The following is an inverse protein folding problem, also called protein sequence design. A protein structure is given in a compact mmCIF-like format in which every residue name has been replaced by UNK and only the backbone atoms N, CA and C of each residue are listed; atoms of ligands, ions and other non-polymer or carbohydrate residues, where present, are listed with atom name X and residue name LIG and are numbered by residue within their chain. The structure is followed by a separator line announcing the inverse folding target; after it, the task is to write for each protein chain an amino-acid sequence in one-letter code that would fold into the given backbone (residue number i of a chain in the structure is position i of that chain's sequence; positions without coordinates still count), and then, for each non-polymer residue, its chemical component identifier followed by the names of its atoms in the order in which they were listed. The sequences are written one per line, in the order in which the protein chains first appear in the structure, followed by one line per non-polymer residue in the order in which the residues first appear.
data_IF_265091140930
#
_entry.id   IF_265091140930
#
_cell.length_a   1.000
_cell.length_b   1.000
_cell.length_c   1.000
_cell.angle_alpha   90.00
_cell.angle_beta   90.00
_cell.angle_gamma   90.00
#
_symmetry.space_group_name_H-M   'P 1'
#
loop_
_entity.id
_entity.type
_entity.pdbx_description
1 polymer ?
#
# COMPACT_ATOMS: atom_id res chain seq x y z
N UNK A 1 -19.93 -6.36 18.73
CA UNK A 1 -20.16 -7.35 18.70
C UNK A 1 -19.21 -8.45 18.76
N UNK A 2 -18.31 -8.38 19.64
CA UNK A 2 -17.33 -9.16 20.03
C UNK A 2 -18.11 -10.79 20.06
N UNK A 3 -17.20 -11.55 19.09
CA UNK A 3 -17.59 -13.42 18.94
C UNK A 3 -16.63 -13.66 20.71
N UNK A 4 -17.54 -14.17 21.28
CA UNK A 4 -16.19 -14.97 22.52
C UNK A 4 -16.41 -16.72 22.06
N UNK A 5 -15.25 -17.05 21.11
CA UNK A 5 -15.00 -18.37 21.12
C UNK A 5 -14.09 -18.77 22.53
N UNK A 6 -14.88 -19.45 23.42
CA UNK A 6 -14.64 -20.30 24.42
C UNK A 6 -14.28 -21.53 24.23
N UNK A 7 -13.61 -21.97 23.48
CA UNK A 7 -12.70 -23.41 23.43
C UNK A 7 -11.14 -23.57 23.95
N UNK A 8 -11.47 -23.45 25.32
CA UNK A 8 -10.39 -23.84 25.76
C UNK A 8 -9.43 -25.38 25.82
N UNK A 9 -10.18 -26.02 25.13
CA UNK A 9 -9.40 -27.12 24.25
C UNK A 9 -8.75 -27.91 23.06
N UNK A 10 -7.56 -28.31 23.00
CA UNK A 10 -7.35 -28.69 21.62
C UNK A 10 -8.33 -29.30 20.80
N UNK A 11 -7.98 -29.47 19.57
CA UNK A 11 -9.33 -30.08 18.81
C UNK A 11 -8.74 -31.43 18.89
N UNK A 12 -7.50 -31.61 18.44
CA UNK A 12 -6.70 -32.69 18.03
C UNK A 12 -7.31 -34.03 19.32
N UNK A 13 -6.70 -33.55 20.52
CA UNK A 13 -6.65 -34.35 22.04
C UNK A 13 -7.74 -33.70 22.51
N UNK A 14 -8.41 -33.15 22.67
CA UNK A 14 -9.13 -32.34 23.94
C UNK A 14 -8.12 -32.12 25.08
N UNK A 15 -7.45 -31.70 25.24
CA UNK A 15 -6.09 -31.44 26.08
C UNK A 15 -6.02 -29.79 25.95
N UNK A 16 -5.32 -29.27 26.87
CA UNK A 16 -5.29 -27.61 27.82
C UNK A 16 -4.21 -26.75 26.46
N UNK A 17 -4.80 -25.74 25.96
CA UNK A 17 -4.88 -25.24 25.39
C UNK A 17 -3.79 -23.94 25.85
N UNK A 18 -2.57 -23.18 25.56
CA UNK A 18 -2.14 -21.91 26.45
C UNK A 18 -2.11 -20.95 25.43
N UNK A 19 -2.59 -19.87 25.71
CA UNK A 19 -2.28 -18.78 24.77
C UNK A 19 -0.55 -18.34 24.80
N UNK A 20 -0.17 -17.75 23.95
CA UNK A 20 1.29 -17.41 24.21
C UNK A 20 1.25 -16.25 22.87
N UNK A 21 2.28 -14.83 23.24
CA UNK A 21 2.55 -13.95 22.67
C UNK A 21 4.09 -13.72 22.42
N UNK A 22 4.82 -13.52 21.39
CA UNK A 22 6.10 -13.11 21.42
C UNK A 22 6.54 -11.86 19.72
N UNK A 23 6.62 -10.96 20.44
CA UNK A 23 6.72 -10.29 19.39
C UNK A 23 5.47 -9.94 18.68
N UNK A 24 5.41 -9.86 17.39
CA UNK A 24 4.60 -9.73 16.56
C UNK A 24 4.09 -11.07 16.14
N UNK A 25 4.29 -12.25 16.92
CA UNK A 25 3.75 -13.93 16.63
C UNK A 25 3.08 -14.30 17.67
N UNK A 26 1.30 -14.67 17.96
CA UNK A 26 0.60 -14.89 18.92
C UNK A 26 0.22 -16.05 18.67
N UNK A 27 -0.76 -16.53 19.39
CA UNK A 27 -1.65 -17.83 19.26
C UNK A 27 -1.90 -18.93 20.76
N UNK A 28 -2.33 -20.10 20.15
CA UNK A 28 -2.45 -20.85 21.11
C UNK A 28 -1.69 -22.31 21.04
N UNK A 29 -1.15 -23.21 22.07
CA UNK A 29 -0.61 -24.18 21.20
C UNK A 29 -1.04 -25.57 22.59
N UNK A 30 -0.94 -26.56 22.18
CA UNK A 30 -1.68 -27.23 23.57
C UNK A 30 -0.40 -28.22 23.44
N UNK A 31 -0.01 -28.07 24.99
CA UNK A 31 1.22 -28.60 25.72
C UNK A 31 1.06 -30.60 25.32
N UNK A 32 -0.41 -31.27 25.12
CA UNK A 32 -0.51 -32.76 25.26
C UNK A 32 0.14 -33.16 24.07
N UNK A 33 -0.55 -32.66 22.59
CA UNK A 33 -0.41 -33.02 21.35
C UNK A 33 0.80 -32.13 20.78
N UNK A 34 1.00 -31.09 21.31
CA UNK A 34 1.82 -30.21 20.23
C UNK A 34 1.56 -29.21 19.22
N UNK A 35 -0.10 -29.82 18.63
CA UNK A 35 -0.57 -28.87 18.36
C UNK A 35 -0.75 -27.43 18.49
N UNK A 36 -0.74 -26.74 17.38
CA UNK A 36 -0.72 -24.87 17.64
C UNK A 36 -1.51 -24.14 16.60
N UNK A 37 -2.07 -23.47 16.92
CA UNK A 37 -2.92 -22.51 15.96
C UNK A 37 -1.64 -20.96 16.14
N UNK A 38 -1.07 -20.54 15.55
CA UNK A 38 0.09 -19.53 15.67
C UNK A 38 -0.75 -18.31 14.25
N UNK A 39 -0.88 -16.98 14.22
CA UNK A 39 -1.34 -16.03 14.01
C UNK A 39 -0.67 -14.84 13.99
N UNK A 40 -0.38 -13.89 13.38
CA UNK A 40 0.51 -12.28 13.23
C UNK A 40 -0.37 -11.53 14.26
N UNK A 41 0.17 -11.10 15.02
CA UNK A 41 -0.46 -9.99 16.07
C UNK A 41 -0.25 -8.57 15.23
N UNK A 42 -0.85 -7.75 14.27
CA UNK A 42 -0.45 -6.75 13.62
C UNK A 42 -0.90 -5.35 14.40
N UNK A 43 -1.03 -5.93 15.41
CA UNK A 43 -1.56 -4.42 16.14
C UNK A 43 -0.12 -3.15 16.46
N UNK A 44 0.71 -3.37 16.21
CA UNK A 44 1.71 -2.60 16.42
C UNK A 44 2.52 -1.98 14.85
N UNK A 45 1.87 -3.08 14.08
CA UNK A 45 2.21 -2.16 12.33
C UNK A 45 1.93 -1.05 12.10
N UNK A 46 2.72 0.10 11.86
CA UNK A 46 2.32 1.57 11.43
C UNK A 46 1.97 1.24 10.33
N UNK A 47 0.89 1.64 10.07
CA UNK A 47 -0.04 1.53 8.50
C UNK A 47 1.02 2.75 8.03
N UNK A 48 1.39 3.10 7.06
CA UNK A 48 1.19 4.24 6.22
C UNK A 48 0.33 4.60 5.84
N UNK A 49 -0.54 5.53 6.95
CA UNK A 49 -1.60 5.78 5.70
C UNK A 49 -1.63 7.95 5.31
N UNK A 50 -0.35 7.95 5.50
CA UNK A 50 -0.10 9.12 4.68
C UNK A 50 -0.52 8.82 2.76
N UNK A 51 -0.82 9.99 2.69
CA UNK A 51 -1.30 10.24 1.18
C UNK A 51 -0.24 11.08 0.57
N UNK A 52 0.36 10.32 -0.58
CA UNK A 52 1.46 11.19 -1.56
C UNK A 52 0.64 11.55 -2.69
N UNK A 53 1.65 12.44 -3.14
CA UNK A 53 1.42 13.34 -4.40
C UNK A 53 2.24 13.22 -5.33
N UNK A 54 2.06 12.70 -6.84
CA UNK A 54 3.06 12.90 -8.01
C UNK A 54 2.71 13.93 -8.40
N UNK A 55 3.69 14.66 -8.51
CA UNK A 55 3.97 15.73 -9.54
C UNK A 55 4.59 15.65 -11.10
N UNK A 56 4.34 16.01 -12.05
CA UNK A 56 4.93 15.70 -13.23
C UNK A 56 5.46 16.86 -14.27
N UNK A 57 5.75 16.63 -14.91
CA UNK A 57 6.89 17.79 -15.91
C UNK A 57 6.87 16.70 -17.68
N UNK A 58 6.64 16.94 -18.19
CA UNK A 58 6.74 16.33 -19.43
C UNK A 58 6.57 17.40 -20.73
N UNK A 59 6.60 16.92 -22.27
CA UNK A 59 6.42 17.75 -23.23
C UNK A 59 4.55 17.27 -24.18
N UNK A 60 4.08 18.64 -23.37
CA UNK A 60 2.84 18.66 -24.52
C UNK A 60 2.22 18.00 -25.56
N UNK A 61 3.33 17.98 -26.48
CA UNK A 61 3.40 17.78 -28.37
C UNK A 61 3.74 16.39 -28.28
N UNK A 62 4.52 15.65 -26.86
CA UNK A 62 4.62 14.32 -27.50
C UNK A 62 2.67 13.70 -27.20
N UNK A 63 2.96 12.55 -27.81
CA UNK A 63 1.15 12.23 -27.79
C UNK A 63 1.42 11.15 -26.86
N UNK A 64 2.42 10.43 -26.80
CA UNK A 64 3.15 9.23 -25.82
C UNK A 64 2.47 9.71 -24.10
N UNK A 65 3.34 10.81 -23.79
CA UNK A 65 3.19 12.13 -22.72
C UNK A 65 2.06 12.33 -22.59
N UNK A 66 0.98 12.78 -23.72
CA UNK A 66 -0.48 13.26 -23.10
C UNK A 66 -1.01 12.43 -22.57
N UNK A 67 -0.81 10.92 -23.31
CA UNK A 67 -1.45 9.97 -23.22
C UNK A 67 -1.48 8.62 -21.68
N UNK A 68 -0.09 8.99 -21.57
CA UNK A 68 0.10 8.18 -20.36
C UNK A 68 0.05 9.41 -19.08
N UNK A 69 -0.31 10.71 -19.03
CA UNK A 69 -0.93 11.82 -18.46
C UNK A 69 -2.24 11.41 -17.92
N UNK A 70 -3.22 10.85 -19.12
CA UNK A 70 -4.74 10.89 -19.65
C UNK A 70 -4.86 9.78 -18.93
N UNK A 71 -4.18 8.93 -19.02
CA UNK A 71 -4.74 7.14 -18.43
C UNK A 71 -4.54 7.59 -17.05
N UNK A 72 -3.04 8.02 -16.28
CA UNK A 72 -2.68 8.58 -14.43
C UNK A 72 -3.69 9.10 -14.07
N UNK A 73 -4.05 9.86 -14.33
CA UNK A 73 -5.33 11.22 -13.92
C UNK A 73 -6.45 11.19 -13.82
N UNK A 74 -6.94 10.25 -14.91
CA UNK A 74 -8.45 10.05 -15.63
C UNK A 74 -8.58 11.76 -16.21
N UNK A 75 -8.01 12.24 -16.93
CA UNK A 75 -8.21 13.65 -16.89
C UNK A 75 -8.63 13.35 -18.79
N UNK A 76 -9.60 13.75 -19.90
CA UNK A 76 -9.03 14.05 -20.96
C UNK A 76 -7.67 13.93 -21.37
N UNK A 77 -7.63 13.90 -23.15
CA UNK A 77 -6.20 14.03 -23.57
C UNK A 77 -6.42 15.30 -23.52
N UNK A 78 -7.17 16.76 -24.18
CA UNK A 78 -7.00 17.72 -23.94
C UNK A 78 -6.41 18.42 -22.83
N UNK A 79 -7.12 18.45 -21.69
CA UNK A 79 -6.84 18.36 -20.27
C UNK A 79 -5.40 18.20 -20.13
N UNK A 80 -5.42 17.12 -19.96
CA UNK A 80 -3.78 16.01 -20.09
C UNK A 80 -2.95 17.11 -20.43
N UNK A 81 -2.65 17.46 -22.02
CA UNK A 81 -2.33 18.41 -22.54
C UNK A 81 -2.28 19.92 -21.79
N UNK A 82 -3.45 20.38 -21.73
CA UNK A 82 -2.88 21.74 -20.96
C UNK A 82 -2.26 21.84 -19.89
N UNK A 83 -2.16 21.11 -18.83
CA UNK A 83 -1.77 20.71 -17.91
C UNK A 83 -0.47 20.51 -17.94
N UNK A 84 0.21 19.58 -19.16
CA UNK A 84 1.39 19.79 -19.76
C UNK A 84 2.39 20.77 -19.65
N UNK A 85 1.45 21.76 -20.69
CA UNK A 85 1.52 22.73 -21.36
C UNK A 85 1.94 24.14 -20.19
N UNK A 86 1.41 24.05 -19.19
CA UNK A 86 1.13 24.88 -17.62
C UNK A 86 2.07 24.30 -16.67
N UNK A 87 2.51 23.29 -17.24
CA UNK A 87 4.69 22.98 -16.25
C UNK A 87 4.28 21.69 -15.67
N UNK A 88 4.55 22.04 -14.51
CA UNK A 88 4.44 21.22 -12.92
C UNK A 88 3.11 20.79 -12.42
N UNK A 89 2.29 20.17 -12.66
CA UNK A 89 1.02 20.00 -11.91
C UNK A 89 0.88 18.23 -11.49
N UNK A 90 -0.13 18.40 -10.52
CA UNK A 90 -0.80 16.82 -9.82
C UNK A 90 -1.20 15.83 -10.80
N UNK A 91 -0.06 14.79 -10.72
CA UNK A 91 -1.06 14.32 -11.72
C UNK A 91 -2.22 12.50 -11.05
N UNK A 92 -1.45 12.81 -9.46
CA UNK A 92 -2.27 11.38 -8.99
C UNK A 92 -2.06 11.85 -7.42
N UNK A 93 -2.54 11.73 -7.12
CA UNK A 93 -2.70 11.46 -5.25
C UNK A 93 -3.67 10.08 -4.54
N UNK A 94 -2.59 9.24 -3.96
CA UNK A 94 -2.84 8.48 -3.78
C UNK A 94 -1.76 7.38 -2.50
N UNK A 95 -2.01 6.31 -2.57
CA UNK A 95 -1.18 5.34 -0.97
C UNK A 95 -0.03 5.16 -1.99
N UNK A 96 1.14 5.22 -0.70
CA UNK A 96 2.69 4.35 -1.27
C UNK A 96 2.63 3.56 -2.50
N UNK A 97 2.06 2.55 -2.21
CA UNK A 97 1.74 1.32 -3.15
C UNK A 97 1.66 1.77 -4.84
N UNK A 98 0.48 2.65 -4.34
CA UNK A 98 -0.24 3.23 -5.95
C UNK A 98 0.73 4.55 -6.36
N UNK A 99 1.07 4.95 -5.80
CA UNK A 99 2.67 6.49 -6.16
C UNK A 99 3.36 5.90 -7.12
N UNK A 100 3.77 4.78 -6.26
CA UNK A 100 5.10 3.75 -6.78
C UNK A 100 4.84 3.74 -8.06
N UNK A 101 3.79 2.61 -8.59
CA UNK A 101 3.33 2.17 -9.72
C UNK A 101 2.86 3.30 -10.56
N UNK A 102 2.74 3.75 -10.25
CA UNK A 102 1.99 5.19 -11.58
C UNK A 102 3.31 5.75 -11.72
N UNK A 103 3.81 6.46 -10.79
CA UNK A 103 5.29 7.42 -10.74
C UNK A 103 6.64 5.93 -12.05
N UNK A 104 6.06 4.57 -11.49
CA UNK A 104 6.89 3.87 -12.65
C UNK A 104 6.61 4.10 -13.85
N UNK A 105 5.20 4.18 -14.33
CA UNK A 105 4.68 3.74 -15.59
C UNK A 105 4.89 5.54 -16.32
N UNK A 106 4.89 6.44 -15.25
CA UNK A 106 5.34 7.33 -16.14
C UNK A 106 6.41 7.98 -16.61
N UNK A 107 7.74 7.50 -15.41
CA UNK A 107 9.04 7.27 -15.65
C UNK A 107 9.48 6.72 -17.06
N UNK A 108 8.78 5.37 -17.37
CA UNK A 108 8.98 4.95 -18.29
C UNK A 108 8.59 5.43 -19.74
N UNK A 109 7.75 6.32 -19.49
CA UNK A 109 6.68 7.32 -20.81
C UNK A 109 8.13 8.07 -21.03
N UNK A 110 8.81 8.36 -20.03
CA UNK A 110 10.14 9.41 -20.49
C UNK A 110 9.64 10.66 -19.37
N UNK A 111 8.37 10.84 -18.86
CA UNK A 111 8.17 11.76 -18.06
C UNK A 111 9.24 12.15 -16.91
N UNK A 112 9.30 13.40 -16.45
CA UNK A 112 9.84 13.82 -14.85
C UNK A 112 9.01 14.03 -13.97
N UNK A 113 9.05 13.24 -12.81
CA UNK A 113 8.76 13.23 -11.24
C UNK A 113 8.68 13.53 -10.89
N UNK A 114 8.24 14.27 -9.49
CA UNK A 114 8.71 14.32 -8.13
C UNK A 114 7.32 13.87 -7.25
N UNK A 115 7.63 13.04 -6.22
CA UNK A 115 6.64 12.88 -5.11
C UNK A 115 6.44 13.90 -3.94
N UNK A 116 5.52 13.86 -3.24
CA UNK A 116 5.42 15.00 -2.15
C UNK A 116 4.11 14.39 -0.95
N UNK A 117 4.53 14.13 0.17
CA UNK A 117 5.62 14.07 0.79
C UNK A 117 6.99 13.32 0.76
N UNK A 118 7.99 13.42 1.55
CA UNK A 118 9.19 12.22 1.04
C UNK A 118 8.56 11.07 2.04
N UNK A 119 9.13 10.07 0.95
CA UNK A 119 8.64 8.50 1.79
C UNK A 119 9.23 8.47 3.65
N UNK A 120 8.53 8.13 4.33
CA UNK A 120 9.06 8.41 5.68
C UNK A 120 9.84 7.23 6.26
N UNK A 121 9.93 5.83 4.80
CA UNK A 121 10.47 4.96 5.35
C UNK A 121 11.66 4.46 4.61
N UNK A 122 12.10 5.31 4.05
CA UNK A 122 13.31 5.31 2.84
C UNK A 122 14.34 6.03 2.74
N UNK A 123 14.93 6.01 4.36
CA UNK A 123 16.01 6.99 4.86
C UNK A 123 16.88 5.34 5.95
#
# INVERSE_FOLDING_TARGET
MMANFSSTACEQCAGELVSFKEGSVCGSKCLACGWSLVTTDISGIKFDETNYEIFCVGDYKDKAHVTCVSKASGFGFLKSRENLCQGEFVVFCGKAVDILKIRDELVVAGLRCSIKPDFIWGG
#
